data_IF_517919957218
#
_entry.id   IF_517919957218
#
_cell.length_a   1.000
_cell.length_b   1.000
_cell.length_c   1.000
_cell.angle_alpha   90.00
_cell.angle_beta   90.00
_cell.angle_gamma   90.00
#
_symmetry.space_group_name_H-M   'P 1'
#
loop_
_entity.id
_entity.type
_entity.pdbx_description
1 polymer ?
#
# COMPACT_ATOMS: atom_id res chain seq x y z
N UNK A 1 8.71 3.74 -31.51
CA UNK A 1 9.89 3.77 -30.05
C UNK A 1 9.10 3.25 -29.61
N UNK A 2 10.31 1.76 -28.94
CA UNK A 2 9.39 1.08 -27.91
C UNK A 2 9.27 1.46 -26.22
N UNK A 3 8.35 1.31 -25.66
CA UNK A 3 8.45 2.20 -24.71
C UNK A 3 9.36 1.30 -23.26
N UNK A 4 10.52 2.49 -22.81
CA UNK A 4 11.49 1.84 -21.97
C UNK A 4 11.04 1.09 -20.82
N UNK A 5 9.98 0.60 -20.11
CA UNK A 5 9.30 -0.12 -19.52
C UNK A 5 9.73 -1.33 -19.96
N UNK A 6 9.55 -1.90 -21.02
CA UNK A 6 9.32 -2.95 -22.23
C UNK A 6 10.53 -3.86 -22.32
N UNK A 7 11.76 -2.89 -22.14
CA UNK A 7 13.03 -3.51 -21.58
C UNK A 7 12.71 -4.53 -20.27
N UNK A 8 12.59 -4.09 -19.30
CA UNK A 8 12.53 -4.69 -17.88
C UNK A 8 11.14 -5.52 -17.94
N UNK A 9 10.51 -5.66 -18.50
CA UNK A 9 8.71 -6.42 -18.51
C UNK A 9 9.25 -7.86 -18.38
N UNK A 10 8.96 -8.88 -17.51
CA UNK A 10 8.91 -10.08 -18.33
C UNK A 10 7.13 -10.44 -18.38
N UNK A 11 6.41 -10.21 -17.39
CA UNK A 11 4.87 -10.14 -17.91
C UNK A 11 3.98 -9.08 -17.20
N UNK A 12 2.60 -8.70 -17.58
CA UNK A 12 2.02 -8.13 -17.05
C UNK A 12 0.98 -9.60 -15.93
N UNK A 13 1.17 -8.80 -14.52
CA UNK A 13 0.60 -9.87 -13.62
C UNK A 13 -0.99 -9.73 -13.53
N UNK A 14 -0.82 -8.28 -13.36
CA UNK A 14 -2.56 -7.58 -12.91
C UNK A 14 -2.56 -6.27 -14.40
N UNK A 15 -3.51 -6.83 -15.22
CA UNK A 15 -3.91 -5.87 -15.80
C UNK A 15 -5.27 -4.79 -15.41
N UNK A 16 -4.86 -3.13 -16.17
CA UNK A 16 -5.42 -2.24 -15.98
C UNK A 16 -7.00 -2.45 -15.61
N UNK A 17 -7.52 -2.81 -16.41
CA UNK A 17 -9.11 -3.37 -16.12
C UNK A 17 -9.08 -4.05 -15.01
N UNK A 18 -8.58 -5.05 -14.87
CA UNK A 18 -8.83 -5.96 -13.36
C UNK A 18 -8.01 -5.18 -12.43
N UNK A 19 -7.18 -4.70 -12.57
CA UNK A 19 -6.71 -4.07 -10.98
C UNK A 19 -7.81 -3.25 -10.92
N UNK A 20 -7.98 -1.80 -11.77
CA UNK A 20 -9.35 -0.81 -11.02
C UNK A 20 -10.64 -1.35 -10.88
N UNK A 21 -11.08 -2.92 -11.60
CA UNK A 21 -12.50 -3.41 -11.05
C UNK A 21 -12.26 -3.78 -9.31
N UNK A 22 -11.13 -4.44 -9.25
CA UNK A 22 -10.54 -4.99 -7.67
C UNK A 22 -10.37 -3.36 -7.30
N UNK A 23 -10.39 -2.72 -7.30
CA UNK A 23 -10.26 -0.83 -6.46
C UNK A 23 -11.25 -0.14 -6.11
N UNK A 24 -12.83 -0.67 -6.89
CA UNK A 24 -13.83 -0.54 -6.40
C UNK A 24 -14.59 -1.19 -6.07
N UNK A 25 -14.31 -2.82 -6.28
CA UNK A 25 -15.10 -3.55 -4.92
C UNK A 25 -14.71 -3.34 -3.51
N UNK A 26 -13.04 -3.22 -3.30
CA UNK A 26 -12.44 -2.67 -1.82
C UNK A 26 -12.90 -1.33 -1.86
N UNK A 27 -13.42 -0.06 -2.39
CA UNK A 27 -14.12 0.79 -1.87
C UNK A 27 -15.58 0.37 -1.39
N UNK A 28 -16.28 -0.20 -2.49
CA UNK A 28 -17.73 -0.95 -1.82
C UNK A 28 -17.55 -1.35 -0.66
N UNK A 29 -16.28 -2.63 -0.19
CA UNK A 29 -16.00 -3.29 1.02
C UNK A 29 -15.48 -2.29 2.16
N UNK A 30 -15.19 -1.55 2.12
CA UNK A 30 -14.66 0.05 2.67
C UNK A 30 -16.05 0.64 3.81
N UNK A 31 -16.52 0.88 2.11
CA UNK A 31 -18.01 1.92 2.38
C UNK A 31 -19.18 0.93 3.70
N UNK A 32 -19.13 0.01 3.30
CA UNK A 32 -19.93 -0.71 4.69
C UNK A 32 -19.70 -1.11 5.41
N UNK A 33 -18.03 -1.26 5.63
CA UNK A 33 -17.68 -1.08 6.95
C UNK A 33 -17.45 -0.20 7.75
N UNK A 34 -17.37 1.13 6.89
CA UNK A 34 -17.37 2.41 7.70
C UNK A 34 -18.51 3.09 7.75
N UNK A 35 -19.73 2.46 7.30
CA UNK A 35 -20.95 3.18 6.97
C UNK A 35 -22.04 4.14 7.85
N UNK A 36 -21.41 3.41 9.22
CA UNK A 36 -22.00 4.32 10.27
C UNK A 36 -21.26 5.32 11.03
N UNK A 37 -19.77 5.73 10.40
CA UNK A 37 -18.87 6.80 10.78
C UNK A 37 -18.98 7.98 10.00
N UNK A 38 -18.87 9.09 10.06
CA UNK A 38 -17.81 10.13 9.64
C UNK A 38 -16.65 10.71 10.32
N UNK A 39 -15.78 10.01 10.59
CA UNK A 39 -14.68 10.12 11.17
C UNK A 39 -13.75 9.04 10.72
N UNK A 40 -13.84 8.49 9.25
CA UNK A 40 -13.09 7.71 8.27
C UNK A 40 -11.39 8.38 7.84
N UNK A 41 -10.02 8.42 8.54
CA UNK A 41 -9.03 8.59 7.99
C UNK A 41 -8.20 7.31 7.43
N UNK A 42 -8.26 7.93 5.89
CA UNK A 42 -7.77 7.09 5.36
C UNK A 42 -5.96 7.79 5.25
N UNK A 43 -5.24 6.57 5.47
CA UNK A 43 -3.01 6.90 5.50
C UNK A 43 -2.74 6.27 5.14
N UNK A 44 -1.58 7.00 3.92
CA UNK A 44 -1.13 6.36 2.79
C UNK A 44 0.45 6.86 3.36
N UNK A 45 1.35 5.26 3.23
CA UNK A 45 2.28 5.99 3.18
C UNK A 45 3.22 5.43 1.65
N UNK A 46 3.76 7.00 1.83
CA UNK A 46 4.77 7.59 0.92
C UNK A 46 6.20 6.15 0.37
N UNK A 47 5.95 5.96 -0.69
CA UNK A 47 5.55 7.07 -2.14
C UNK A 47 4.39 5.83 -2.72
N UNK A 48 4.85 4.13 -2.48
CA UNK A 48 3.87 3.53 -3.46
C UNK A 48 2.63 3.01 -3.83
N UNK A 49 2.12 3.85 -1.96
CA UNK A 49 0.34 3.87 -2.08
C UNK A 49 0.11 4.62 -2.69
N UNK A 50 0.49 6.08 -3.22
CA UNK A 50 -0.29 7.11 -3.94
C UNK A 50 -1.53 6.61 -5.16
N UNK A 51 -0.78 5.76 -6.45
CA UNK A 51 -1.43 5.59 -6.83
C UNK A 51 -3.24 4.90 -6.63
N UNK A 52 -3.13 3.97 -5.61
CA UNK A 52 -3.95 2.76 -5.33
C UNK A 52 -4.20 3.62 -4.50
N UNK A 53 -4.70 4.75 -3.33
CA UNK A 53 -5.04 5.85 -2.30
C UNK A 53 -6.01 6.11 -3.14
N UNK A 54 -5.49 6.92 -4.47
CA UNK A 54 -6.19 8.33 -5.39
C UNK A 54 -7.38 7.47 -6.11
N UNK A 55 -7.17 6.59 -6.37
CA UNK A 55 -8.48 5.44 -6.95
C UNK A 55 -9.14 5.19 -5.88
N UNK A 56 -8.64 4.15 -4.91
CA UNK A 56 -9.51 3.51 -3.66
C UNK A 56 -10.48 5.28 -3.72
N UNK A 57 -9.62 6.26 -2.93
CA UNK A 57 -10.84 7.42 -2.15
C UNK A 57 -12.22 7.67 -3.00
N UNK A 58 -11.99 7.29 -4.41
CA UNK A 58 -13.05 7.91 -5.44
C UNK A 58 -14.10 6.76 -4.84
N UNK A 59 -13.98 5.61 -4.80
CA UNK A 59 -15.22 4.49 -4.84
C UNK A 59 -15.49 4.39 -3.37
N UNK A 60 -15.09 4.91 -2.38
CA UNK A 60 -15.87 4.94 -0.74
C UNK A 60 -16.71 6.06 -0.84
N UNK A 61 -17.47 5.71 -0.21
CA UNK A 61 -19.21 6.90 -0.69
C UNK A 61 -19.19 7.57 1.03
N UNK A 62 -18.64 6.74 1.76
CA UNK A 62 -19.06 7.82 3.37
C UNK A 62 -17.80 8.47 3.13
N UNK A 63 -18.14 9.68 3.97
CA UNK A 63 -17.44 11.04 4.70
C UNK A 63 -15.78 10.94 4.96
N UNK A 64 -14.86 11.03 4.43
CA UNK A 64 -13.52 10.74 4.76
C UNK A 64 -12.50 11.58 4.64
N UNK A 65 -11.67 11.41 5.73
CA UNK A 65 -9.93 12.40 5.31
C UNK A 65 -8.77 11.71 4.88
N UNK A 66 -7.73 12.20 4.12
CA UNK A 66 -6.63 11.29 4.12
C UNK A 66 -5.81 12.39 4.66
N UNK A 67 -4.84 11.54 4.81
CA UNK A 67 -3.16 12.19 5.34
C UNK A 67 -2.08 11.06 4.78
N UNK A 68 -0.63 11.84 4.79
CA UNK A 68 0.21 10.77 4.21
C UNK A 68 1.62 10.88 5.27
N UNK A 69 2.13 9.41 5.13
CA UNK A 69 3.04 9.22 5.89
C UNK A 69 4.21 8.92 5.20
N UNK A 70 5.71 9.24 5.49
CA UNK A 70 6.65 8.88 4.87
C UNK A 70 7.68 8.27 5.94
N UNK A 71 8.15 7.01 5.47
CA UNK A 71 9.05 6.27 6.64
C UNK A 71 10.40 5.77 5.86
N UNK A 72 11.30 5.64 6.60
CA UNK A 72 12.70 5.21 6.02
C UNK A 72 12.75 3.60 6.71
N UNK A 73 13.07 2.48 6.31
CA UNK A 73 13.98 1.60 7.01
C UNK A 73 15.18 1.91 7.32
N UNK A 74 15.51 1.74 8.54
CA UNK A 74 17.21 1.94 8.98
C UNK A 74 18.01 0.28 8.31
N UNK A 75 18.92 0.76 7.37
CA UNK A 75 20.07 0.25 7.04
C UNK A 75 19.69 0.14 5.35
N UNK A 76 19.73 0.89 5.05
CA UNK A 76 19.52 1.30 3.03
C UNK A 76 21.11 0.58 2.52
N UNK A 77 20.85 -0.36 1.66
CA UNK A 77 21.97 -1.33 2.01
C UNK A 77 22.11 -2.80 1.91
N UNK A 78 21.09 -3.20 3.17
CA UNK A 78 20.90 -4.59 3.67
C UNK A 78 19.51 -5.24 2.83
N UNK A 79 19.31 -6.41 2.61
CA UNK A 79 18.08 -6.95 1.71
C UNK A 79 17.11 -7.40 2.69
N UNK A 80 17.41 -6.77 4.24
CA UNK A 80 16.57 -7.41 5.64
C UNK A 80 16.28 -5.81 6.08
N UNK A 81 14.89 -5.73 5.94
CA UNK A 81 14.69 -4.19 7.10
C UNK A 81 14.64 -5.48 8.50
N UNK A 82 15.17 -4.94 9.60
CA UNK A 82 14.75 -4.92 11.14
C UNK A 82 13.54 -4.95 11.70
N UNK A 83 12.84 -3.91 11.01
CA UNK A 83 11.81 -3.63 11.91
C UNK A 83 12.31 -2.00 12.44
N UNK A 84 13.18 -1.49 12.14
CA UNK A 84 13.75 -0.19 12.72
C UNK A 84 13.20 1.14 11.87
N UNK A 85 12.23 1.26 12.00
CA UNK A 85 11.56 2.62 11.10
C UNK A 85 11.88 3.84 11.81
N UNK A 86 12.57 4.92 11.06
CA UNK A 86 12.45 6.54 11.32
C UNK A 86 11.27 6.76 10.16
N UNK A 87 10.49 7.69 10.80
CA UNK A 87 9.46 8.33 10.20
C UNK A 87 10.06 9.89 9.64
N UNK A 88 9.87 9.94 8.22
CA UNK A 88 10.67 11.28 7.24
C UNK A 88 9.56 12.14 7.26
N UNK A 89 8.44 11.71 7.49
CA UNK A 89 7.04 13.15 7.24
C UNK A 89 5.89 12.28 7.69
N UNK A 90 5.70 13.22 9.03
CA UNK A 90 4.32 12.31 10.22
C UNK A 90 3.14 12.93 9.53
N UNK A 91 2.26 12.60 10.03
CA UNK A 91 0.86 13.02 9.93
C UNK A 91 0.49 14.08 10.23
N UNK A 92 -0.19 15.03 9.71
CA UNK A 92 -0.69 16.35 10.54
C UNK A 92 -2.29 16.22 10.91
N UNK A 93 -2.82 15.21 10.79
CA UNK A 93 -4.07 14.76 11.36
C UNK A 93 -3.76 14.10 12.67
N UNK A 94 -4.59 14.31 13.84
CA UNK A 94 -4.59 13.88 15.04
C UNK A 94 -5.32 12.29 15.07
N UNK A 95 -5.27 11.35 15.56
CA UNK A 95 -5.76 9.99 14.99
C UNK A 95 -6.48 9.83 16.46
N UNK A 96 -6.75 10.74 17.21
CA UNK A 96 -8.08 10.19 18.58
C UNK A 96 -9.15 10.75 18.35
N UNK A 97 -9.91 9.88 18.52
CA UNK A 97 -11.12 9.13 18.02
C UNK A 97 -11.66 8.72 16.56
N UNK A 98 -10.58 8.89 15.96
CA UNK A 98 -11.04 8.32 14.45
C UNK A 98 -10.63 6.67 14.20
N UNK A 99 -11.42 6.79 13.10
CA UNK A 99 -11.10 5.22 12.46
C UNK A 99 -10.29 5.49 11.21
N UNK A 100 -9.02 4.94 11.62
CA UNK A 100 -7.91 4.82 11.02
C UNK A 100 -7.72 3.35 9.69
N UNK A 101 -7.77 3.53 8.50
CA UNK A 101 -7.71 2.99 7.21
C UNK A 101 -6.10 2.91 6.51
N UNK A 102 -5.17 2.59 6.99
CA UNK A 102 -3.69 2.42 6.56
C UNK A 102 -3.88 1.72 4.95
N UNK A 103 -3.65 2.71 4.25
CA UNK A 103 -3.37 2.27 2.36
C UNK A 103 -1.91 2.39 1.98
N UNK A 104 -2.23 0.66 1.57
CA UNK A 104 -0.26 0.39 1.33
C UNK A 104 -0.67 -0.68 -0.16
N UNK A 105 0.73 -0.27 -0.96
CA UNK A 105 0.71 -0.69 -2.26
C UNK A 105 0.99 -2.70 -1.88
N UNK A 106 2.10 -2.50 -1.31
CA UNK A 106 2.04 -4.27 -1.28
C UNK A 106 2.88 -4.37 0.37
N UNK A 107 2.47 -5.72 0.94
CA UNK A 107 3.19 -5.80 1.73
C UNK A 107 3.70 -7.27 1.74
N UNK A 108 5.78 -7.26 2.13
CA UNK A 108 6.30 -8.44 1.85
C UNK A 108 6.34 -9.14 3.05
N UNK A 109 7.99 -8.80 4.03
CA UNK A 109 8.07 -9.40 4.97
C UNK A 109 6.75 -8.66 6.33
N UNK A 110 6.28 -7.52 6.17
CA UNK A 110 5.60 -6.98 7.27
C UNK A 110 6.20 -5.79 8.14
N UNK A 111 7.84 -6.21 8.50
CA UNK A 111 8.20 -5.72 9.19
C UNK A 111 8.28 -4.33 9.39
N UNK A 112 8.40 -3.50 8.52
CA UNK A 112 8.26 -2.49 8.41
C UNK A 112 6.46 -1.55 8.63
N UNK A 113 5.35 -2.65 8.16
CA UNK A 113 4.35 -1.85 8.29
C UNK A 113 4.03 -2.35 9.83
N UNK A 114 4.70 -3.06 10.52
CA UNK A 114 4.12 -3.81 11.86
C UNK A 114 4.93 -2.31 12.87
N UNK A 115 5.59 -2.43 12.71
CA UNK A 115 6.55 -1.21 12.91
C UNK A 115 5.83 0.41 13.19
N UNK A 116 4.95 0.83 11.73
CA UNK A 116 4.00 1.63 11.83
C UNK A 116 2.76 1.64 12.52
N UNK A 117 1.86 0.25 12.23
CA UNK A 117 0.74 0.24 13.06
C UNK A 117 1.15 0.50 14.74
N UNK A 118 2.09 -0.15 14.79
CA UNK A 118 2.54 0.06 16.36
C UNK A 118 2.71 1.42 16.95
N UNK A 119 3.11 2.36 16.10
CA UNK A 119 3.31 3.36 16.54
C UNK A 119 1.80 4.63 16.33
N UNK A 120 1.00 4.50 15.05
CA UNK A 120 -0.23 4.63 14.81
C UNK A 120 -1.40 4.38 16.06
N UNK A 121 -0.82 2.83 16.58
CA UNK A 121 -2.12 2.86 17.60
C UNK A 121 -1.51 3.25 19.07
N UNK A 122 -0.40 3.84 19.54
CA UNK A 122 0.05 4.53 20.47
C UNK A 122 -0.34 5.71 20.28
N UNK A 123 -0.83 6.15 19.71
CA UNK A 123 -1.85 7.47 18.89
C UNK A 123 -3.06 7.88 19.60
N UNK A 124 -4.15 6.41 19.89
CA UNK A 124 -5.09 6.28 20.51
C UNK A 124 -6.26 6.55 19.42
N UNK A 125 -6.36 5.85 18.28
CA UNK A 125 -7.48 5.77 17.37
C UNK A 125 -8.56 5.07 17.64
N UNK A 126 -9.69 5.30 17.55
CA UNK A 126 -10.62 4.77 17.56
C UNK A 126 -10.94 3.13 17.26
N UNK A 127 -10.37 2.76 15.87
CA UNK A 127 -10.06 1.79 15.04
C UNK A 127 -8.64 1.84 14.35
N UNK A 128 -7.62 0.49 14.09
CA UNK A 128 -6.84 0.70 13.40
C UNK A 128 -6.76 -0.41 12.88
N UNK A 129 -6.77 -0.45 11.17
CA UNK A 129 -6.96 -1.11 10.62
C UNK A 129 -6.34 -1.29 9.11
N UNK A 130 -5.94 -2.21 8.48
CA UNK A 130 -5.47 -2.04 6.82
C UNK A 130 -5.89 -2.58 5.52
N UNK A 131 -5.62 -2.00 4.53
CA UNK A 131 -6.20 -2.07 3.49
C UNK A 131 -4.78 -1.95 2.66
N UNK A 132 -4.63 -3.31 1.62
CA UNK A 132 -3.40 -3.23 0.98
C UNK A 132 -3.73 -3.51 -0.47
N UNK A 133 -2.91 -3.16 -1.22
CA UNK A 133 -3.09 -3.76 -3.18
C UNK A 133 -2.64 -5.00 -3.14
N UNK A 134 -1.27 -5.33 -2.83
CA UNK A 134 -1.00 -6.34 -3.36
C UNK A 134 -0.66 -7.15 -1.49
N UNK A 135 -0.55 -8.48 -1.77
CA UNK A 135 -0.29 -9.51 -0.34
C UNK A 135 0.59 -10.05 -0.91
N UNK A 136 2.12 -10.71 -0.46
CA UNK A 136 3.13 -11.65 -0.83
C UNK A 136 3.15 -12.41 0.41
N UNK A 137 1.90 -12.90 1.19
CA UNK A 137 1.58 -13.77 2.20
C UNK A 137 3.09 -15.07 2.39
N UNK A 138 3.04 -15.22 1.32
CA UNK A 138 4.17 -16.60 1.27
C UNK A 138 6.06 -15.87 1.89
N UNK A 139 5.83 -14.51 1.66
CA UNK A 139 6.87 -13.54 2.05
C UNK A 139 6.95 -13.27 3.37
N UNK A 140 6.11 -12.96 4.13
CA UNK A 140 5.13 -12.73 5.86
C UNK A 140 6.48 -13.32 6.95
N UNK A 141 7.01 -12.73 7.15
CA UNK A 141 7.76 -12.85 8.75
C UNK A 141 7.54 -12.67 9.97
N UNK A 142 6.29 -11.76 9.91
CA UNK A 142 5.49 -11.24 10.95
C UNK A 142 4.04 -11.29 11.10
N UNK A 143 3.29 -11.83 11.84
CA UNK A 143 2.24 -11.50 12.09
C UNK A 143 1.80 -10.01 12.16
N UNK A 144 0.67 -9.83 10.88
CA UNK A 144 -0.04 -8.33 10.81
C UNK A 144 -1.44 -8.95 10.25
N UNK A 145 -2.39 -8.99 10.74
CA UNK A 145 -4.10 -8.46 10.46
C UNK A 145 -4.24 -7.81 9.22
N UNK A 146 -4.22 -8.56 8.29
CA UNK A 146 -4.73 -7.31 7.04
C UNK A 146 -6.26 -7.77 7.04
N UNK A 147 -7.00 -6.17 7.12
CA UNK A 147 -8.61 -6.43 6.88
C UNK A 147 -9.00 -6.31 5.56
N UNK A 148 -8.15 -5.53 4.45
CA UNK A 148 -8.75 -5.83 3.11
C UNK A 148 -7.61 -5.93 2.00
N UNK A 149 -7.90 -6.98 1.01
CA UNK A 149 -6.61 -7.44 0.59
C UNK A 149 -7.04 -7.18 -1.43
N UNK A 150 -6.66 -6.16 -1.67
CA UNK A 150 -6.74 -6.67 -3.42
C UNK A 150 -6.35 -7.61 -4.40
N UNK A 151 -5.04 -7.88 -4.05
CA UNK A 151 -4.65 -9.44 -4.20
C UNK A 151 -3.78 -10.00 -3.75
N UNK A 152 -3.72 -11.49 -3.81
CA UNK A 152 -2.43 -12.26 -3.33
C UNK A 152 -1.59 -12.56 -4.50
N UNK A 153 -0.21 -12.20 -4.34
CA UNK A 153 0.59 -12.59 -5.19
C UNK A 153 1.51 -13.34 -4.84
N UNK A 154 2.34 -14.03 -6.22
CA UNK A 154 3.44 -14.74 -5.34
C UNK A 154 4.88 -14.07 -5.85
N UNK A 155 5.98 -14.68 -4.87
CA UNK A 155 7.11 -14.24 -4.57
C UNK A 155 7.36 -13.36 -5.96
N UNK A 156 7.29 -12.69 -6.53
CA UNK A 156 8.01 -11.83 -8.06
C UNK A 156 8.52 -10.69 -7.97
N UNK A 157 8.86 -9.86 -8.16
CA UNK A 157 9.27 -8.67 -7.95
C UNK A 157 8.75 -7.63 -9.36
N UNK A 158 7.85 -7.15 -9.10
CA UNK A 158 6.65 -6.37 -9.69
C UNK A 158 6.53 -4.96 -9.60
N UNK A 159 6.59 -3.98 -10.38
CA UNK A 159 6.84 -2.73 -10.80
C UNK A 159 5.48 -2.15 -11.26
N UNK A 160 5.22 -1.02 -10.89
CA UNK A 160 4.09 -0.39 -12.00
C UNK A 160 3.06 0.14 -10.68
N UNK A 161 1.70 0.68 -11.54
CA UNK A 161 0.71 1.07 -10.33
C UNK A 161 1.09 1.61 -8.90
N UNK A 162 2.40 2.69 -8.83
CA UNK A 162 2.98 3.39 -7.67
C UNK A 162 3.83 2.32 -7.08
N UNK A 163 4.37 1.20 -7.50
CA UNK A 163 5.76 0.57 -7.39
C UNK A 163 6.73 0.93 -8.68
N UNK A 164 8.19 1.17 -7.89
CA UNK A 164 9.22 1.41 -9.01
C UNK A 164 9.95 0.52 -9.12
N UNK A 165 10.88 0.53 -10.27
CA UNK A 165 12.11 0.16 -10.40
C UNK A 165 12.72 1.03 -10.72
N UNK A 166 13.92 1.41 -9.68
CA UNK A 166 14.92 2.49 -9.51
C UNK A 166 14.78 3.52 -9.56
N UNK A 167 13.48 4.26 -8.78
CA UNK A 167 12.85 5.11 -8.49
C UNK A 167 11.63 5.69 -10.17
N UNK A 168 11.75 4.98 -10.97
CA UNK A 168 10.86 4.96 -12.19
C UNK A 168 9.85 3.89 -11.99
N UNK A 169 8.86 4.44 -13.55
CA UNK A 169 7.92 3.39 -13.76
C UNK A 169 6.43 3.59 -12.76
N UNK A 170 6.14 3.89 -11.82
CA UNK A 170 5.14 4.30 -10.81
C UNK A 170 3.81 4.46 -11.61
N UNK A 171 4.26 5.10 -12.94
CA UNK A 171 2.92 5.18 -13.19
C UNK A 171 2.29 4.72 -14.31
N UNK A 172 2.57 3.75 -14.31
CA UNK A 172 2.50 2.79 -15.32
C UNK A 172 0.92 1.74 -14.64
N UNK A 173 -0.22 1.63 -15.50
CA UNK A 173 -1.60 1.39 -15.33
C UNK A 173 -1.72 0.15 -14.61
N UNK A 174 -0.29 -0.85 -14.78
CA UNK A 174 -0.97 -2.44 -14.72
C UNK A 174 0.25 -2.79 -13.40
N UNK A 175 0.17 -3.50 -13.10
CA UNK A 175 1.40 -4.55 -12.39
C UNK A 175 2.00 -5.53 -13.36
N UNK A 176 3.68 -5.38 -13.54
CA UNK A 176 4.37 -5.70 -14.24
C UNK A 176 5.25 -6.74 -13.29
N UNK A 177 5.28 -7.56 -13.88
CA UNK A 177 6.63 -8.53 -13.36
C UNK A 177 7.67 -8.32 -13.97
N UNK A 178 8.83 -8.46 -12.84
CA UNK A 178 10.62 -7.47 -13.50
C UNK A 178 10.85 -8.74 -14.04
N UNK A 179 11.72 -8.39 -15.55
CA UNK A 179 12.35 -9.87 -16.01
C UNK A 179 14.08 -9.28 -15.27
N UNK A 180 14.60 -10.14 -14.27
CA UNK A 180 15.52 -9.63 -13.74
C UNK A 180 17.13 -9.84 -14.17
N UNK A 181 16.83 -10.79 -15.14
CA UNK A 181 18.34 -10.83 -16.14
C UNK A 181 18.29 -9.27 -17.11
N UNK A 182 17.72 -8.77 -17.24
CA UNK A 182 17.84 -7.34 -17.40
C UNK A 182 18.48 -6.76 -16.56
N UNK A 183 18.34 -6.34 -15.13
CA UNK A 183 18.74 -5.79 -14.18
C UNK A 183 20.39 -5.46 -14.19
#
# INVERSE_FOLDING_TARGET
MEAAYQHFLKEILIDEDTLQARIAELGEEITRVYAETDKLLLVCILKGGVMFLCDLCRHIQVPHEFDFMAVSSYGAGKRKSTGDVRIVMDLNTSLIGKHVLIVEDIIDSGYTLRAVMDMLRAREPASLRLCTLLDKSSRREVEIQVDHIGFEIPDKFVFGYGLDLDEKFRNLPFIGVVDTTQL
#
